data_IF_414164609191
#
_entry.id   IF_414164609191
#
_cell.length_a   1.000
_cell.length_b   1.000
_cell.length_c   1.000
_cell.angle_alpha   90.00
_cell.angle_beta   90.00
_cell.angle_gamma   90.00
#
_symmetry.space_group_name_H-M   'P 1'
#
loop_
_entity.id
_entity.type
_entity.pdbx_description
1 polymer ?
#
# COMPACT_ATOMS: atom_id res chain seq x y z
N UNK A 1 -13.97 13.73 18.35
CA UNK A 1 -13.05 12.73 17.63
C UNK A 1 -11.70 13.38 17.31
N UNK A 2 -10.54 13.08 17.87
CA UNK A 2 -9.25 13.49 17.11
C UNK A 2 -8.55 13.06 15.84
N UNK A 3 -8.55 13.92 15.22
CA UNK A 3 -8.06 13.42 13.50
C UNK A 3 -7.16 12.74 14.29
N UNK A 4 -5.99 11.84 14.10
CA UNK A 4 -4.86 11.13 14.49
C UNK A 4 -3.83 11.62 13.17
N UNK A 5 -3.12 12.25 13.58
CA UNK A 5 -2.04 13.15 12.39
C UNK A 5 -1.52 11.79 11.55
N UNK A 6 -1.90 11.85 10.21
CA UNK A 6 -1.58 10.47 9.57
C UNK A 6 -0.16 10.47 9.55
N UNK A 7 0.68 11.16 9.90
CA UNK A 7 2.50 11.08 9.47
C UNK A 7 2.38 10.83 11.06
N UNK A 8 2.12 10.78 12.04
CA UNK A 8 2.47 10.05 13.64
C UNK A 8 2.14 8.87 13.49
N UNK A 9 0.70 8.60 12.69
CA UNK A 9 -0.05 7.22 13.06
C UNK A 9 1.09 6.39 11.80
N UNK A 10 1.33 7.13 10.95
CA UNK A 10 1.95 6.01 9.70
C UNK A 10 3.69 5.98 9.90
N UNK A 11 4.58 7.10 10.67
CA UNK A 11 5.73 6.74 11.57
C UNK A 11 5.64 5.87 12.54
N UNK A 12 4.34 6.05 13.79
CA UNK A 12 4.64 4.63 14.67
C UNK A 12 4.30 3.04 14.15
N UNK A 13 3.18 2.86 12.97
CA UNK A 13 3.36 1.77 12.18
C UNK A 13 3.97 0.79 11.31
N UNK A 14 4.98 2.30 11.29
CA UNK A 14 6.62 1.47 10.35
C UNK A 14 7.10 1.37 11.50
N UNK A 15 7.08 1.85 12.73
CA UNK A 15 8.14 2.05 13.22
C UNK A 15 7.86 0.37 14.26
N UNK A 16 6.87 0.42 14.49
CA UNK A 16 6.68 -1.21 14.86
C UNK A 16 6.05 -2.41 14.39
N UNK A 17 6.20 -2.15 12.75
CA UNK A 17 6.10 -3.28 12.04
C UNK A 17 7.60 -4.13 11.44
N UNK A 18 7.74 -4.91 11.21
CA UNK A 18 8.89 -6.23 11.04
C UNK A 18 9.21 -5.30 9.31
N UNK A 19 10.40 -5.94 9.04
CA UNK A 19 11.04 -5.00 7.64
C UNK A 19 10.08 -5.86 6.78
N UNK A 20 9.85 -7.11 6.81
CA UNK A 20 8.70 -7.31 5.28
C UNK A 20 7.11 -6.88 5.33
N UNK A 21 6.87 -7.04 6.94
CA UNK A 21 5.65 -6.10 6.66
C UNK A 21 5.36 -4.24 6.83
N UNK A 22 6.82 -3.63 6.57
CA UNK A 22 7.08 -2.10 6.37
C UNK A 22 6.83 -2.30 4.26
N UNK A 23 7.55 -2.94 4.25
CA UNK A 23 7.20 -2.92 2.26
C UNK A 23 6.04 -3.52 1.80
N UNK A 24 5.22 -4.41 2.42
CA UNK A 24 3.76 -4.68 2.27
C UNK A 24 3.10 -3.18 2.47
N UNK A 25 3.08 -2.56 3.59
CA UNK A 25 2.49 -1.47 3.66
C UNK A 25 2.66 -0.43 2.80
N UNK A 26 3.81 0.12 2.66
CA UNK A 26 4.38 1.00 1.54
C UNK A 26 4.17 0.25 0.44
N UNK A 27 3.63 -0.53 -0.52
CA UNK A 27 3.38 -1.18 -1.84
C UNK A 27 1.92 -0.88 -1.89
N UNK A 28 1.67 -1.06 -0.45
CA UNK A 28 -0.31 -1.34 -0.36
C UNK A 28 -0.67 0.25 -0.42
N UNK A 29 -0.04 1.65 0.25
CA UNK A 29 0.15 2.57 -0.17
C UNK A 29 0.12 3.05 -1.65
N UNK A 30 0.87 2.86 -2.11
CA UNK A 30 1.44 3.10 -3.15
C UNK A 30 0.16 2.82 -4.72
N UNK A 31 -0.08 1.56 -4.06
CA UNK A 31 -0.73 0.80 -5.09
C UNK A 31 -2.49 1.48 -5.10
N UNK A 32 -2.86 2.15 -3.73
CA UNK A 32 -4.02 2.51 -3.40
C UNK A 32 -3.93 4.03 -4.48
N UNK A 33 -2.43 5.06 -4.01
CA UNK A 33 -2.52 6.21 -4.63
C UNK A 33 -2.31 6.23 -6.19
N UNK A 34 -1.82 5.06 -6.85
CA UNK A 34 -1.62 5.08 -8.06
C UNK A 34 -3.11 4.78 -8.58
N UNK A 35 -4.28 3.39 -8.36
CA UNK A 35 -5.09 3.50 -8.57
C UNK A 35 -6.01 4.70 -8.44
N UNK A 36 -5.98 5.48 -7.94
CA UNK A 36 -6.65 6.94 -7.93
C UNK A 36 -6.37 7.93 -8.73
N UNK A 37 -4.63 7.54 -9.02
CA UNK A 37 -4.45 8.65 -10.00
C UNK A 37 -4.36 7.91 -11.46
N UNK A 38 -4.69 6.87 -11.50
CA UNK A 38 -5.18 6.78 -13.12
C UNK A 38 -6.94 6.55 -13.00
N UNK A 39 -7.59 7.06 -12.09
CA UNK A 39 -8.95 6.87 -11.75
C UNK A 39 -9.19 8.35 -12.05
N UNK A 40 -8.33 9.49 -11.84
CA UNK A 40 -8.36 10.84 -11.52
C UNK A 40 -8.21 11.39 -13.12
N UNK A 41 -6.95 10.69 -13.62
CA UNK A 41 -6.54 11.38 -14.70
C UNK A 41 -6.93 10.80 -16.01
N UNK A 42 -6.26 9.59 -16.13
CA UNK A 42 -6.89 8.25 -17.12
C UNK A 42 -8.04 7.51 -17.45
N UNK A 43 -9.09 8.25 -16.32
CA UNK A 43 -10.70 8.18 -16.02
C UNK A 43 -10.99 6.00 -16.39
N UNK A 44 -9.68 5.57 -15.65
CA UNK A 44 -9.70 4.34 -15.90
C UNK A 44 -9.87 3.88 -14.45
N UNK A 45 -11.07 2.95 -14.07
CA UNK A 45 -11.14 2.42 -12.51
C UNK A 45 -10.33 0.96 -12.85
N UNK A 46 -9.87 1.42 -11.87
CA UNK A 46 -9.27 -0.31 -11.34
C UNK A 46 -10.04 -1.16 -10.74
N UNK A 47 -10.76 -2.28 -10.59
CA UNK A 47 -11.20 -3.35 -9.95
C UNK A 47 -10.62 -3.78 -8.69
N UNK A 48 -11.31 -3.55 -7.75
CA UNK A 48 -10.75 -3.85 -6.23
C UNK A 48 -9.95 -5.14 -6.16
N UNK A 49 -10.44 -6.33 -7.19
CA UNK A 49 -9.45 -7.80 -7.16
C UNK A 49 -7.99 -7.55 -7.75
N UNK A 50 -7.60 -6.38 -8.99
CA UNK A 50 -6.70 -6.20 -9.46
C UNK A 50 -5.27 -5.71 -8.88
N UNK A 51 -5.92 -4.51 -7.98
CA UNK A 51 -5.32 -3.89 -6.53
C UNK A 51 -4.22 -4.92 -5.50
N UNK A 52 -5.54 -6.40 -5.51
CA UNK A 52 -5.09 -6.85 -4.26
C UNK A 52 -4.64 -8.14 -4.86
N UNK A 53 -4.52 -8.17 -5.80
CA UNK A 53 -3.62 -9.52 -6.85
C UNK A 53 -2.29 -8.99 -6.89
N UNK A 54 -2.36 -7.75 -7.06
CA UNK A 54 -0.92 -6.78 -7.44
C UNK A 54 -0.04 -7.03 -5.89
N UNK A 55 -1.28 -6.50 -4.93
CA UNK A 55 -0.06 -6.29 -3.74
C UNK A 55 0.15 -7.53 -3.07
N UNK A 56 -0.55 -8.94 -3.26
CA UNK A 56 -0.25 -10.34 -2.76
C UNK A 56 0.52 -10.70 -3.73
N UNK A 57 1.22 -10.33 -4.65
CA UNK A 57 2.04 -10.89 -5.89
C UNK A 57 3.62 -10.23 -5.63
N UNK A 58 3.36 -9.23 -4.69
CA UNK A 58 4.34 -8.08 -4.91
C UNK A 58 5.08 -8.88 -3.27
N UNK A 59 3.77 -9.21 -2.78
CA UNK A 59 4.59 -10.08 -1.25
C UNK A 59 4.46 -10.85 -0.93
N UNK A 60 4.49 -12.06 -2.56
CA UNK A 60 4.75 -13.10 -2.27
C UNK A 60 6.28 -13.48 -3.17
N UNK A 61 6.64 -12.42 -4.45
CA UNK A 61 7.85 -11.94 -4.95
C UNK A 61 9.31 -11.85 -3.56
N UNK A 62 9.14 -10.85 -2.84
CA UNK A 62 9.40 -10.45 -1.79
C UNK A 62 10.09 -11.10 -0.60
N UNK A 63 8.93 -11.84 -0.58
CA UNK A 63 9.48 -13.32 0.78
C UNK A 63 10.21 -14.36 0.42
N UNK A 64 9.97 -14.55 -1.07
CA UNK A 64 10.70 -15.47 -1.83
C UNK A 64 12.62 -14.73 -1.99
N UNK A 65 12.88 -13.57 -2.25
CA UNK A 65 14.05 -12.95 -2.42
C UNK A 65 14.48 -12.40 -1.51
N UNK A 66 13.97 -12.62 0.43
CA UNK A 66 14.52 -12.19 1.27
C UNK A 66 15.09 -13.38 2.22
#
# INVERSE_FOLDING_TARGET
MEILNFNEWLSWLLENSNRNRKWVIVVTIWALKFSRNKLVHERRMQILEEIVTFIRSFGLEYRSSA
#
